data_IF_768956248007
#
_entry.id   IF_768956248007
#
_cell.length_a   1.000
_cell.length_b   1.000
_cell.length_c   1.000
_cell.angle_alpha   90.00
_cell.angle_beta   90.00
_cell.angle_gamma   90.00
#
_symmetry.space_group_name_H-M   'P 1'
#
loop_
_entity.id
_entity.type
_entity.pdbx_description
1 polymer ?
#
# COMPACT_ATOMS: atom_id res chain seq x y z
N UNK A 1 30.68 35.46 1.95
CA UNK A 1 29.28 35.63 2.77
C UNK A 1 28.53 34.78 2.45
N UNK A 2 28.68 33.23 3.09
CA UNK A 2 27.95 31.81 3.65
C UNK A 2 26.58 32.09 3.83
N UNK A 3 25.91 31.55 3.11
CA UNK A 3 25.71 30.01 4.16
C UNK A 3 25.03 29.39 2.54
N UNK A 4 24.92 28.26 2.23
CA UNK A 4 24.45 27.43 1.31
C UNK A 4 23.66 26.22 2.44
N UNK A 5 22.47 25.74 2.04
CA UNK A 5 22.04 24.33 2.53
C UNK A 5 21.09 24.67 4.48
N UNK A 6 19.87 24.77 3.59
CA UNK A 6 18.64 24.52 4.42
C UNK A 6 18.06 23.69 4.06
N UNK A 7 18.48 22.66 3.23
CA UNK A 7 18.13 21.17 2.60
C UNK A 7 18.90 20.25 3.31
N UNK A 8 17.97 19.91 4.42
CA UNK A 8 17.93 18.41 5.33
C UNK A 8 17.08 19.06 6.54
N UNK A 9 16.26 18.02 6.44
CA UNK A 9 16.23 16.81 7.66
C UNK A 9 15.62 17.67 8.81
N UNK A 10 13.88 17.97 9.15
CA UNK A 10 13.49 17.68 10.34
C UNK A 10 12.85 16.29 10.00
N UNK A 11 13.82 15.10 10.59
CA UNK A 11 13.49 14.22 10.94
C UNK A 11 13.48 14.07 12.39
N UNK A 12 12.77 13.02 12.91
CA UNK A 12 12.82 12.59 14.95
C UNK A 12 11.91 13.01 15.03
N UNK A 13 11.00 12.74 14.99
CA UNK A 13 9.61 12.20 15.80
C UNK A 13 8.48 11.45 15.63
N UNK A 14 8.21 10.62 14.61
CA UNK A 14 7.00 9.68 14.18
C UNK A 14 7.95 8.21 14.46
N UNK A 15 6.59 7.33 14.63
CA UNK A 15 6.24 6.77 13.74
C UNK A 15 4.66 6.33 14.09
N UNK A 16 3.84 6.85 14.69
CA UNK A 16 2.90 6.77 15.13
C UNK A 16 1.92 5.98 13.90
N UNK A 17 1.97 5.25 13.22
CA UNK A 17 0.98 4.33 12.27
C UNK A 17 0.80 5.64 10.80
N UNK A 18 1.54 5.76 10.31
CA UNK A 18 1.22 6.76 8.98
C UNK A 18 0.50 5.82 8.10
N UNK A 19 -1.09 6.15 8.38
CA UNK A 19 -1.57 5.44 7.15
C UNK A 19 -1.60 5.82 5.86
N UNK A 20 -0.52 6.97 5.40
CA UNK A 20 -0.54 7.67 4.03
C UNK A 20 0.84 6.58 3.82
N UNK A 21 1.71 6.30 5.28
CA UNK A 21 2.77 5.36 5.01
C UNK A 21 2.25 3.76 3.95
N UNK A 22 1.21 3.21 5.27
CA UNK A 22 0.33 2.38 4.71
C UNK A 22 -0.02 2.26 3.30
N UNK A 23 -0.81 3.32 2.61
CA UNK A 23 -1.19 3.38 1.58
C UNK A 23 -0.28 3.64 0.44
N UNK A 24 1.05 4.13 0.84
CA UNK A 24 1.76 3.98 -0.56
C UNK A 24 1.93 3.32 -0.17
N UNK A 25 2.96 2.36 0.41
CA UNK A 25 3.51 0.72 0.39
C UNK A 25 2.23 -0.19 -0.25
N UNK A 26 0.78 -0.50 -0.13
CA UNK A 26 -0.29 -0.91 -0.78
C UNK A 26 -0.51 -0.71 -2.45
N UNK A 27 0.03 1.28 -2.48
CA UNK A 27 -0.34 1.63 -4.07
C UNK A 27 0.52 1.40 -4.79
N UNK A 28 1.94 1.13 -4.32
CA UNK A 28 2.88 0.80 -4.53
C UNK A 28 2.94 -0.88 -5.36
N UNK A 29 2.60 -1.40 -4.62
CA UNK A 29 2.38 -3.26 -4.92
C UNK A 29 1.53 -2.98 -5.65
N UNK A 30 0.48 -2.49 -5.92
CA UNK A 30 -0.66 -2.51 -7.05
C UNK A 30 0.01 -2.27 -8.53
N UNK A 31 0.73 -1.23 -8.56
CA UNK A 31 1.23 -0.84 -9.65
C UNK A 31 2.37 -1.74 -9.86
N UNK A 32 3.78 -1.59 -9.20
CA UNK A 32 5.09 -2.49 -9.14
C UNK A 32 4.67 -4.26 -8.43
N UNK A 33 4.32 -4.99 -9.13
CA UNK A 33 4.14 -6.31 -8.33
C UNK A 33 5.65 -6.94 -7.95
N UNK A 34 6.68 -6.51 -9.16
CA UNK A 34 8.00 -6.74 -8.96
C UNK A 34 8.82 -6.50 -7.49
N UNK A 35 8.57 -5.53 -6.64
CA UNK A 35 8.31 -4.85 -5.55
C UNK A 35 8.17 -6.09 -4.56
N UNK A 36 6.78 -7.01 -4.59
CA UNK A 36 6.18 -7.80 -3.72
C UNK A 36 7.42 -8.54 -2.61
N UNK A 37 8.11 -9.53 -3.50
CA UNK A 37 9.05 -10.26 -3.22
C UNK A 37 9.92 -9.26 -1.62
N UNK A 38 10.62 -8.01 -1.84
CA UNK A 38 11.13 -7.65 -1.38
C UNK A 38 10.03 -6.74 0.16
N UNK A 39 9.73 -6.81 -0.65
CA UNK A 39 8.26 -5.80 0.81
C UNK A 39 7.66 -7.16 1.65
N UNK A 40 7.18 -8.05 1.10
CA UNK A 40 7.06 -9.63 1.74
C UNK A 40 7.82 -10.15 2.55
N UNK A 41 9.09 -10.00 2.42
CA UNK A 41 10.36 -10.35 3.77
C UNK A 41 10.25 -9.13 4.86
N UNK A 42 9.79 -8.56 4.96
CA UNK A 42 9.86 -7.31 5.85
C UNK A 42 8.85 -6.73 6.80
N UNK A 43 7.40 -6.96 5.80
CA UNK A 43 6.02 -6.59 6.11
C UNK A 43 5.48 -7.47 6.05
N UNK A 44 4.33 -7.68 7.27
CA UNK A 44 3.29 -8.79 7.26
C UNK A 44 2.39 -7.87 7.09
N UNK A 45 1.04 -8.69 7.04
CA UNK A 45 -0.39 -8.16 7.08
C UNK A 45 -0.85 -7.79 8.69
N UNK A 46 -0.11 -8.06 9.80
CA UNK A 46 -0.49 -7.50 11.45
C UNK A 46 0.32 -6.34 11.20
N UNK A 47 1.70 -6.00 10.72
CA UNK A 47 2.34 -4.82 11.02
C UNK A 47 1.81 -3.48 10.15
N UNK A 48 0.66 -3.38 9.52
CA UNK A 48 -0.56 -2.53 9.23
C UNK A 48 -1.52 -2.19 10.26
N UNK A 49 -1.41 -0.49 10.46
CA UNK A 49 -2.75 -0.59 12.24
C UNK A 49 -4.26 -0.61 11.80
N UNK A 50 -4.25 -0.05 10.06
CA UNK A 50 -5.63 -0.44 9.71
C UNK A 50 -6.29 -1.45 9.42
N UNK A 51 -7.20 -2.09 9.82
CA UNK A 51 -7.85 -3.73 9.67
C UNK A 51 -8.26 -3.61 7.96
N UNK A 52 -8.61 -2.43 7.57
CA UNK A 52 -8.87 -2.56 6.27
C UNK A 52 -7.28 -2.71 5.52
N UNK A 53 -6.73 -2.45 5.92
CA UNK A 53 -5.13 -2.41 4.78
C UNK A 53 -4.20 -3.71 5.28
N UNK A 54 -4.75 -3.98 6.75
CA UNK A 54 -4.52 -6.11 6.81
C UNK A 54 -5.28 -6.72 6.03
N UNK A 55 -6.28 -6.45 6.10
CA UNK A 55 -6.96 -7.72 4.89
C UNK A 55 -6.70 -7.02 3.37
N UNK A 56 -6.33 -5.87 2.96
CA UNK A 56 -6.12 -5.95 1.49
C UNK A 56 -4.70 -6.73 1.42
N UNK A 57 -3.31 -6.19 2.14
CA UNK A 57 -2.27 -6.97 2.20
C UNK A 57 -2.60 -8.48 2.56
N UNK A 58 -3.33 -8.99 3.07
CA UNK A 58 -3.31 -10.41 2.91
C UNK A 58 -4.14 -11.06 1.82
N UNK A 59 -5.49 -10.17 1.15
CA UNK A 59 -5.80 -10.87 -0.18
C UNK A 59 -4.87 -10.51 -1.52
N UNK A 60 -3.80 -9.90 -1.08
CA UNK A 60 -2.64 -9.42 -2.13
C UNK A 60 -1.51 -10.69 -2.31
N UNK A 61 -1.14 -11.48 -0.82
CA UNK A 61 -0.16 -12.00 -1.10
C UNK A 61 -1.34 -13.68 -1.06
N UNK A 62 -2.40 -13.63 -0.90
CA UNK A 62 -3.51 -14.55 -1.48
C UNK A 62 -3.27 -14.84 -3.07
N UNK A 63 -3.56 -13.81 -3.41
CA UNK A 63 -3.41 -13.45 -5.24
C UNK A 63 -2.01 -14.15 -5.76
N UNK A 64 -1.19 -13.96 -5.03
CA UNK A 64 0.65 -14.56 -5.47
C UNK A 64 0.44 -15.60 -5.18
N UNK A 65 0.12 -16.23 -4.22
CA UNK A 65 0.26 -17.42 -4.11
C UNK A 65 -0.94 -18.04 -4.75
N UNK A 66 -2.08 -17.52 -5.91
CA UNK A 66 -2.51 -18.48 -6.66
C UNK A 66 -1.83 -17.90 -8.37
N UNK A 67 -0.92 -17.41 -8.09
CA UNK A 67 -0.30 -16.99 -9.54
C UNK A 67 -1.18 -15.84 -10.41
N UNK A 68 -2.46 -15.09 -9.40
CA UNK A 68 -2.91 -14.13 -10.02
C UNK A 68 -2.08 -12.77 -9.82
N UNK A 69 -1.70 -11.99 -10.72
CA UNK A 69 -1.44 -10.60 -10.57
C UNK A 69 -2.32 -9.66 -9.40
N UNK A 70 -1.68 -8.79 -8.53
CA UNK A 70 -2.48 -7.78 -7.77
C UNK A 70 -2.52 -6.17 -8.58
N UNK A 71 -3.65 -6.45 -9.15
CA UNK A 71 -3.93 -5.16 -9.52
C UNK A 71 -5.50 -4.58 -8.88
N UNK A 72 -6.06 -3.75 -9.55
CA UNK A 72 -6.85 -3.03 -8.78
C UNK A 72 -7.81 -3.57 -8.81
N UNK A 73 -8.15 -4.21 -10.21
CA UNK A 73 -9.68 -5.13 -10.96
C UNK A 73 -9.56 -6.40 -10.41
N UNK A 74 -8.15 -6.91 -10.35
CA UNK A 74 -8.39 -8.58 -9.77
C UNK A 74 -8.13 -8.65 -8.16
N UNK A 75 -8.12 -7.54 -7.24
CA UNK A 75 -7.79 -7.19 -6.07
C UNK A 75 -9.06 -7.23 -5.76
N UNK A 76 -10.50 -6.09 -6.06
CA UNK A 76 -11.18 -5.88 -5.75
C UNK A 76 -12.77 -6.84 -6.43
N UNK A 77 -12.03 -8.11 -7.23
CA UNK A 77 -13.11 -8.75 -7.28
C UNK A 77 -13.01 -9.90 -6.22
N UNK A 78 -11.66 -10.15 -5.71
CA UNK A 78 -11.07 -10.89 -5.03
C UNK A 78 -11.63 -10.82 -3.33
N UNK A 79 -11.77 -9.43 -3.11
CA UNK A 79 -12.54 -9.27 -2.44
C UNK A 79 -13.97 -8.86 -2.07
N UNK A 80 -14.66 -8.93 -3.13
CA UNK A 80 -15.81 -8.91 -3.40
C UNK A 80 -15.85 -10.43 -3.15
N UNK A 81 -15.68 -11.10 -4.16
CA UNK A 81 -15.70 -12.72 -3.79
C UNK A 81 -15.59 -13.26 -2.06
N UNK A 82 -14.79 -13.00 -1.27
CA UNK A 82 -14.71 -12.54 0.28
C UNK A 82 -15.88 -12.24 0.99
N UNK A 83 -16.42 -11.26 0.19
CA UNK A 83 -17.45 -10.01 1.00
C UNK A 83 -16.70 -9.11 1.55
N UNK A 84 -15.20 -8.78 1.49
CA UNK A 84 -14.88 -8.38 2.59
C UNK A 84 -14.39 -6.77 1.86
N UNK A 85 -14.98 -6.76 0.59
CA UNK A 85 -14.63 -5.52 -0.31
C UNK A 85 -15.69 -4.12 0.37
N UNK A 86 -16.62 -3.97 1.03
CA UNK A 86 -17.52 -3.34 1.61
C UNK A 86 -16.47 -2.84 2.74
N UNK A 87 -16.03 -3.79 3.49
CA UNK A 87 -14.97 -3.92 5.06
C UNK A 87 -13.82 -2.93 4.66
N UNK A 88 -13.64 -2.85 3.55
CA UNK A 88 -12.52 -2.18 3.23
C UNK A 88 -12.56 -0.70 2.84
N UNK A 89 -13.54 -0.24 2.71
CA UNK A 89 -13.88 0.78 1.99
C UNK A 89 -14.40 0.79 0.79
N UNK A 90 -14.76 -0.49 0.05
CA UNK A 90 -15.03 -0.57 -1.62
C UNK A 90 -14.16 -0.47 -2.39
N UNK A 91 -14.86 -0.04 -3.84
CA UNK A 91 -13.88 -0.12 -4.84
C UNK A 91 -13.00 1.09 -5.05
N UNK A 92 -13.93 2.27 -4.45
CA UNK A 92 -13.26 3.93 -4.65
C UNK A 92 -12.10 3.66 -3.92
N UNK A 93 -12.45 3.54 -2.23
CA UNK A 93 -10.88 3.16 -1.73
C UNK A 93 -10.05 2.62 -1.96
N UNK A 94 -9.93 1.41 -3.27
CA UNK A 94 -8.64 1.09 -3.48
C UNK A 94 -8.34 1.58 -4.90
N UNK A 95 -9.37 2.58 -5.58
CA UNK A 95 -8.69 3.46 -6.62
C UNK A 95 -7.84 4.59 -5.70
N UNK A 96 -8.41 4.73 -5.15
CA UNK A 96 -7.78 5.86 -4.69
C UNK A 96 -6.39 5.97 -3.83
N UNK A 97 -5.91 4.36 -3.56
CA UNK A 97 -5.05 4.21 -3.10
C UNK A 97 -3.85 3.99 -3.99
N UNK A 98 -4.10 2.75 -5.66
CA UNK A 98 -3.19 2.98 -6.84
C UNK A 98 -3.29 4.62 -7.09
N UNK A 99 -4.05 5.35 -7.11
CA UNK A 99 -4.20 6.66 -7.59
C UNK A 99 -3.23 8.01 -6.64
N UNK A 100 -2.84 7.45 -5.42
CA UNK A 100 -1.71 8.63 -4.35
C UNK A 100 -0.24 7.90 -4.67
N UNK A 101 -0.18 6.59 -5.54
CA UNK A 101 1.23 5.99 -5.29
C UNK A 101 1.79 7.27 -6.82
N UNK A 102 0.92 6.58 -8.30
CA UNK A 102 0.74 7.33 -9.19
C UNK A 102 1.49 8.90 -9.00
N UNK A 103 1.07 9.71 -7.92
CA UNK A 103 1.36 11.14 -7.51
C UNK A 103 3.09 11.41 -6.84
N UNK A 104 3.57 10.10 -5.69
CA UNK A 104 4.75 10.28 -5.98
C UNK A 104 5.76 10.05 -6.45
N UNK A 105 5.69 8.89 -7.77
CA UNK A 105 6.22 8.59 -8.40
C UNK A 105 6.86 9.73 -9.59
N UNK A 106 6.49 10.41 -9.56
CA UNK A 106 6.70 11.45 -10.71
C UNK A 106 7.47 13.09 -9.99
N UNK A 107 8.20 12.64 -8.63
CA UNK A 107 9.10 13.66 -7.90
C UNK A 107 10.24 13.13 -7.98
#
# INVERSE_FOLDING_TARGET
MSEIKDRQMEGLKLPPHSLEAEQSVLGGLMIDNERWDNVSERVTADDFYSRPHRTIFAQMQRLLELGKPIDLITLSEALEQNAELESVGGFAYLAELSKKYAKCSQY
#
